data_IF_107519061795
#
_entry.id   IF_107519061795
#
_cell.length_a   1.000
_cell.length_b   1.000
_cell.length_c   1.000
_cell.angle_alpha   90.00
_cell.angle_beta   90.00
_cell.angle_gamma   90.00
#
_symmetry.space_group_name_H-M   'P 1'
#
loop_
_entity.id
_entity.type
_entity.pdbx_description
1 polymer ?
#
# COMPACT_ATOMS: atom_id res chain seq x y z
N UNK A 1 10.93 15.20 -1.78
CA UNK A 1 11.02 16.45 -1.58
C UNK A 1 11.71 16.27 -0.18
N UNK A 2 13.26 16.69 0.16
CA UNK A 2 13.38 16.58 1.10
C UNK A 2 13.39 18.10 2.56
N UNK A 3 13.41 17.23 3.46
CA UNK A 3 12.40 18.55 4.41
C UNK A 3 14.00 17.98 5.87
N UNK A 4 13.59 19.22 6.28
CA UNK A 4 15.44 19.45 7.40
C UNK A 4 14.35 19.76 8.68
N UNK A 5 14.81 19.36 9.71
CA UNK A 5 14.18 19.34 11.38
C UNK A 5 15.15 19.11 12.14
N UNK A 6 14.95 20.09 13.27
CA UNK A 6 16.37 20.01 14.75
C UNK A 6 15.13 20.65 15.82
N UNK A 7 15.38 19.95 16.49
CA UNK A 7 15.14 20.44 18.05
C UNK A 7 15.42 21.74 18.21
N UNK A 8 14.57 22.16 19.24
CA UNK A 8 14.82 23.30 20.10
C UNK A 8 14.61 22.72 21.50
N UNK A 9 15.86 23.01 22.38
CA UNK A 9 15.73 22.72 23.80
C UNK A 9 15.60 23.84 24.51
N UNK A 10 15.03 24.43 25.43
CA UNK A 10 14.87 25.37 26.66
C UNK A 10 15.17 24.92 27.58
N UNK A 11 16.62 24.99 28.57
CA UNK A 11 16.47 25.03 29.63
C UNK A 11 15.73 26.09 30.16
N UNK A 12 15.98 25.59 31.97
CA UNK A 12 14.51 26.38 32.81
C UNK A 12 15.65 27.54 33.04
N UNK A 13 16.48 28.27 32.58
CA UNK A 13 17.04 29.54 32.89
C UNK A 13 16.58 30.44 31.57
N UNK A 14 15.78 29.97 30.73
CA UNK A 14 15.78 30.48 29.46
C UNK A 14 16.56 30.51 28.39
N UNK A 15 17.78 29.57 28.78
CA UNK A 15 19.01 29.33 27.47
C UNK A 15 18.04 28.39 26.77
N UNK A 16 18.85 28.04 25.26
CA UNK A 16 18.14 27.46 24.42
C UNK A 16 19.34 26.81 23.46
N UNK A 17 19.67 25.31 23.08
CA UNK A 17 19.91 25.16 22.12
C UNK A 17 19.29 23.97 21.36
N UNK A 18 20.09 24.42 20.11
CA UNK A 18 19.39 23.35 19.02
C UNK A 18 20.03 22.20 18.78
N UNK A 19 19.19 21.31 18.89
CA UNK A 19 20.10 19.13 18.12
C UNK A 19 20.62 19.95 16.60
N UNK A 20 21.78 19.02 15.97
CA UNK A 20 21.25 18.68 15.03
C UNK A 20 20.15 18.85 13.92
N UNK A 21 20.85 18.91 12.88
CA UNK A 21 19.92 19.16 11.76
C UNK A 21 19.82 17.65 10.81
N UNK A 22 18.54 16.99 11.08
CA UNK A 22 18.51 15.81 10.48
C UNK A 22 17.46 15.70 8.90
N UNK A 23 18.20 15.57 8.23
CA UNK A 23 17.33 15.63 7.13
C UNK A 23 16.32 14.04 6.51
N UNK A 24 15.34 14.68 6.22
CA UNK A 24 14.31 13.67 6.23
C UNK A 24 14.03 13.81 4.75
N UNK A 25 14.22 12.81 3.77
CA UNK A 25 13.93 11.98 2.66
C UNK A 25 12.45 11.98 2.19
N UNK A 26 11.47 12.32 1.64
CA UNK A 26 9.94 11.78 0.98
C UNK A 26 10.75 11.45 -0.34
N UNK A 27 10.49 10.00 -0.26
CA UNK A 27 11.04 9.48 -2.11
C UNK A 27 9.82 9.25 -2.16
N UNK A 28 9.11 9.81 -3.14
CA UNK A 28 7.87 9.13 -4.48
C UNK A 28 8.62 7.46 -4.83
N UNK A 29 7.41 6.75 -4.68
CA UNK A 29 8.00 5.05 -5.17
C UNK A 29 8.55 5.54 -6.12
N UNK A 30 9.59 5.04 -6.74
CA UNK A 30 10.70 5.04 -8.11
C UNK A 30 9.80 3.76 -8.78
N UNK A 31 9.33 2.67 -8.55
CA UNK A 31 8.32 1.63 -9.24
C UNK A 31 7.12 1.51 -8.58
N UNK A 32 6.82 0.96 -9.91
CA UNK A 32 5.45 0.55 -10.20
C UNK A 32 5.02 -0.69 -9.47
N UNK A 33 4.83 -1.14 -8.08
CA UNK A 33 4.71 -2.19 -7.45
C UNK A 33 3.84 -2.94 -6.68
N UNK A 34 3.37 -3.98 -7.08
CA UNK A 34 2.30 -4.90 -6.28
C UNK A 34 3.04 -5.74 -4.67
N UNK A 35 2.75 -5.60 -3.65
CA UNK A 35 3.34 -6.11 -2.68
C UNK A 35 2.62 -7.60 -2.67
N UNK A 36 3.84 -8.47 -1.71
CA UNK A 36 2.12 -9.32 -1.23
C UNK A 36 1.20 -9.14 -0.30
N UNK A 37 0.36 -9.89 -0.48
CA UNK A 37 -0.63 -9.55 -0.08
C UNK A 37 -0.34 -9.74 2.38
N UNK A 38 -0.28 -8.98 3.36
CA UNK A 38 0.20 -9.35 4.87
C UNK A 38 -0.83 -9.52 5.08
N UNK A 39 -1.39 -11.16 6.40
CA UNK A 39 -1.04 -11.81 6.52
C UNK A 39 -1.44 -12.49 5.46
N UNK A 40 -0.51 -13.71 4.78
CA UNK A 40 -0.40 -14.65 3.37
C UNK A 40 -0.44 -16.05 3.80
N UNK A 41 -0.80 -17.18 4.25
CA UNK A 41 -2.08 -17.46 4.31
C UNK A 41 -3.41 -16.41 5.27
N UNK A 42 -4.45 -15.96 4.69
CA UNK A 42 -4.95 -15.35 5.92
C UNK A 42 -6.26 -15.58 5.84
N UNK A 43 -6.92 -15.20 7.05
CA UNK A 43 -8.14 -15.62 7.75
C UNK A 43 -9.01 -14.19 8.70
N UNK A 44 -10.38 -14.01 8.11
CA UNK A 44 -10.72 -14.05 6.51
C UNK A 44 -10.16 -12.07 6.17
N UNK A 45 -9.13 -11.78 6.62
CA UNK A 45 -8.70 -9.94 6.85
C UNK A 45 -7.49 -10.44 6.15
N UNK A 46 -7.12 -9.35 5.19
CA UNK A 46 -5.73 -8.88 4.89
C UNK A 46 -5.18 -8.07 4.32
N UNK A 47 -4.04 -7.19 4.29
CA UNK A 47 -3.93 -5.83 3.77
C UNK A 47 -2.91 -6.18 2.43
N UNK A 48 -3.74 -5.45 1.34
CA UNK A 48 -3.08 -5.76 -0.23
C UNK A 48 -2.02 -4.30 -0.24
N UNK A 49 -0.71 -4.27 -0.49
CA UNK A 49 -0.09 -3.03 -0.10
C UNK A 49 0.41 -2.93 -1.78
N UNK A 50 0.43 -1.58 -2.41
CA UNK A 50 0.73 -1.04 -3.69
C UNK A 50 1.35 0.30 -3.68
N UNK A 51 2.26 0.31 -4.97
CA UNK A 51 3.34 1.50 -5.30
C UNK A 51 2.79 2.21 -6.45
N UNK A 52 2.48 3.76 -6.43
CA UNK A 52 2.60 4.27 -7.60
C UNK A 52 3.60 5.31 -8.21
N UNK A 53 3.94 5.28 -9.20
CA UNK A 53 4.92 6.32 -9.78
C UNK A 53 4.79 7.48 -9.78
N UNK A 54 2.89 7.67 -10.42
CA UNK A 54 2.96 9.04 -10.77
C UNK A 54 0.92 8.67 -10.54
N UNK A 55 0.22 9.83 -10.64
CA UNK A 55 -0.84 9.97 -10.35
C UNK A 55 -2.06 9.08 -11.69
N UNK A 56 -2.27 8.11 -11.77
CA UNK A 56 -3.21 7.03 -12.38
C UNK A 56 -4.35 6.73 -12.17
N UNK A 57 -5.72 6.45 -12.81
CA UNK A 57 -6.32 5.51 -12.74
C UNK A 57 -6.17 4.23 -12.40
N UNK A 58 -6.58 3.70 -11.00
CA UNK A 58 -6.41 2.22 -10.36
C UNK A 58 -7.29 1.33 -10.13
N UNK A 59 -7.00 0.35 -10.77
CA UNK A 59 -8.48 -1.07 -10.49
C UNK A 59 -7.71 -2.33 -9.76
N UNK A 60 -8.22 -2.08 -8.54
CA UNK A 60 -7.92 -3.52 -7.81
C UNK A 60 -8.41 -4.42 -7.57
N UNK A 61 -8.57 -5.79 -8.51
CA UNK A 61 -9.32 -6.10 -8.37
C UNK A 61 -9.28 -7.94 -7.99
N UNK A 62 -10.29 -8.67 -7.36
CA UNK A 62 -9.73 -9.62 -7.10
C UNK A 62 -10.64 -10.89 -7.79
N UNK A 63 -9.96 -12.32 -8.19
CA UNK A 63 -10.40 -13.35 -9.00
C UNK A 63 -10.52 -14.72 -7.94
N UNK A 64 -11.57 -15.58 -8.47
CA UNK A 64 -10.99 -16.54 -7.93
C UNK A 64 -10.24 -17.68 -9.25
N UNK A 65 -10.06 -19.09 -8.98
CA UNK A 65 -9.28 -19.49 -9.36
C UNK A 65 -9.79 -20.00 -11.54
N UNK A 66 -11.04 -19.86 -11.63
CA UNK A 66 -11.59 -19.79 -12.69
C UNK A 66 -11.88 -18.90 -13.59
N UNK A 67 -11.45 -17.53 -12.80
CA UNK A 67 -10.83 -16.32 -13.35
C UNK A 67 -12.38 -15.17 -13.13
N UNK A 68 -13.61 -15.87 -12.67
CA UNK A 68 -14.55 -14.88 -11.70
C UNK A 68 -13.85 -13.86 -11.27
N UNK A 69 -14.45 -12.45 -11.19
CA UNK A 69 -14.30 -11.41 -10.34
C UNK A 69 -14.94 -11.47 -8.99
N UNK A 70 -14.52 -11.62 -7.88
CA UNK A 70 -15.29 -11.94 -6.62
C UNK A 70 -15.25 -10.75 -5.62
N UNK A 71 -14.42 -10.01 -6.38
CA UNK A 71 -14.16 -8.31 -5.49
C UNK A 71 -13.46 -7.47 -6.25
N UNK A 72 -13.96 -5.95 -5.96
CA UNK A 72 -13.51 -4.88 -6.11
C UNK A 72 -13.18 -4.05 -4.81
N UNK A 73 -11.91 -4.16 -4.90
CA UNK A 73 -11.17 -3.21 -3.99
C UNK A 73 -11.23 -2.06 -3.81
N UNK A 74 -10.70 -1.56 -5.07
CA UNK A 74 -10.28 -0.10 -5.43
C UNK A 74 -10.79 0.00 -7.34
N UNK A 75 -11.42 1.31 -7.26
CA UNK A 75 -11.57 1.53 -8.79
C UNK A 75 -11.70 2.79 -9.23
N UNK A 76 -10.26 3.86 -8.48
CA UNK A 76 -10.47 5.07 -8.69
C UNK A 76 -9.39 5.69 -9.18
N UNK A 77 -9.30 6.98 -9.70
CA UNK A 77 -8.01 7.26 -9.45
C UNK A 77 -7.64 8.25 -8.52
N UNK A 78 -6.00 7.59 -7.93
CA UNK A 78 -5.12 7.96 -6.99
C UNK A 78 -4.15 8.60 -7.66
N UNK A 79 -3.00 9.14 -6.56
CA UNK A 79 -1.81 9.95 -6.44
C UNK A 79 -0.68 9.51 -6.16
N UNK A 80 0.25 9.48 -6.79
CA UNK A 80 1.28 8.55 -6.67
C UNK A 80 1.88 8.68 -5.41
N UNK A 81 2.28 7.34 -4.62
CA UNK A 81 2.91 7.07 -3.27
C UNK A 81 2.13 5.70 -3.21
N UNK A 82 2.68 5.36 -1.99
CA UNK A 82 2.25 4.37 -1.65
C UNK A 82 1.14 3.95 -1.19
N UNK A 83 -0.04 2.90 -1.33
CA UNK A 83 -1.28 2.81 -1.48
C UNK A 83 -1.43 1.15 -0.28
N UNK A 84 -1.76 1.21 0.61
CA UNK A 84 -2.88 -0.02 1.16
C UNK A 84 -4.38 -0.10 0.99
N UNK A 85 -4.73 -1.30 0.49
CA UNK A 85 -6.20 -1.86 0.31
C UNK A 85 -6.21 -2.73 1.26
N UNK A 86 -7.52 -3.06 2.21
CA UNK A 86 -8.03 -3.85 2.85
C UNK A 86 -8.76 -4.56 2.12
N UNK A 87 -8.50 -5.82 2.85
CA UNK A 87 -9.57 -7.09 2.22
C UNK A 87 -10.14 -7.82 2.89
N UNK A 88 -11.72 -8.04 3.09
CA UNK A 88 -12.14 -8.74 3.75
C UNK A 88 -13.14 -9.54 3.09
N UNK A 89 -12.38 -10.77 3.60
CA UNK A 89 -12.57 -12.36 2.54
C UNK A 89 -13.93 -12.97 3.29
N UNK A 90 -14.93 -12.09 4.27
CA UNK A 90 -15.32 -13.17 5.29
C UNK A 90 -16.93 -14.18 4.38
N UNK A 91 -17.31 -13.28 3.29
CA UNK A 91 -18.09 -14.18 2.37
C UNK A 91 -17.28 -15.41 1.31
N UNK A 92 -16.60 -15.15 1.26
CA UNK A 92 -15.88 -16.57 0.45
C UNK A 92 -15.14 -17.64 1.25
N UNK A 93 -15.35 -18.65 -0.02
CA UNK A 93 -14.70 -20.03 0.62
C UNK A 93 -13.22 -20.24 1.17
N UNK A 94 -12.84 -21.01 1.71
CA UNK A 94 -10.92 -21.10 1.65
C UNK A 94 -10.73 -21.37 0.15
N UNK A 95 -9.49 -21.03 0.00
CA UNK A 95 -8.98 -21.51 -1.62
C UNK A 95 -8.38 -20.36 -2.11
N UNK A 96 -7.58 -20.36 -3.03
CA UNK A 96 -6.61 -19.75 -3.75
C UNK A 96 -7.39 -18.81 -4.52
N UNK A 97 -6.88 -17.31 -4.77
CA UNK A 97 -7.62 -16.17 -5.22
C UNK A 97 -6.18 -15.65 -5.90
N UNK A 98 -6.68 -14.74 -6.73
CA UNK A 98 -5.94 -13.97 -7.31
C UNK A 98 -5.86 -12.07 -7.37
N UNK A 99 -5.46 -11.47 -6.99
CA UNK A 99 -5.53 -9.88 -6.69
C UNK A 99 -4.87 -9.35 -7.96
N UNK A 100 -5.31 -8.31 -9.15
CA UNK A 100 -4.66 -7.89 -10.26
C UNK A 100 -5.04 -6.27 -9.75
N UNK A 101 -4.02 -5.24 -9.91
CA UNK A 101 -3.66 -4.22 -9.84
C UNK A 101 -3.81 -4.03 -11.48
N UNK A 102 -4.74 -2.65 -12.11
CA UNK A 102 -4.49 -2.45 -13.49
C UNK A 102 -4.22 -0.95 -13.31
N UNK A 103 -3.51 -0.31 -14.58
CA UNK A 103 -3.47 0.76 -14.67
C UNK A 103 -3.53 1.24 -16.14
N UNK A 104 -3.72 2.32 -16.74
CA UNK A 104 -3.47 2.89 -17.72
C UNK A 104 -2.21 2.21 -18.82
N UNK A 105 -0.97 1.68 -18.25
CA UNK A 105 0.42 1.38 -18.43
C UNK A 105 0.78 -0.13 -18.24
N UNK A 106 0.48 -0.52 -16.94
CA UNK A 106 0.47 -1.85 -16.94
C UNK A 106 -0.27 -2.80 -15.90
N UNK A 107 0.23 -3.97 -15.88
CA UNK A 107 -1.43 -4.62 -14.74
C UNK A 107 -0.06 -5.66 -13.94
N UNK A 108 0.13 -5.78 -12.79
CA UNK A 108 0.46 -6.65 -11.86
C UNK A 108 -0.38 -7.29 -11.42
N UNK A 109 -0.12 -8.80 -11.42
CA UNK A 109 -0.74 -10.01 -10.16
C UNK A 109 -0.30 -10.72 -9.49
N UNK A 110 -0.63 -11.12 -8.71
CA UNK A 110 -0.09 -12.17 -7.17
C UNK A 110 -1.21 -12.81 -6.53
N UNK A 111 -1.01 -14.07 -6.47
CA UNK A 111 -1.82 -15.28 -5.95
C UNK A 111 -2.14 -14.63 -4.13
N UNK A 112 -2.95 -14.79 -3.16
CA UNK A 112 -3.30 -15.11 -1.65
C UNK A 112 -4.16 -16.31 -1.56
N UNK A 113 -4.06 -16.92 -0.21
CA UNK A 113 -4.69 -17.91 -0.19
C UNK A 113 -5.59 -17.70 1.31
N UNK A 114 -6.70 -17.82 0.89
CA UNK A 114 -7.51 -18.02 2.39
C UNK A 114 -7.91 -19.35 2.75
N UNK A 115 -7.62 -19.03 4.21
CA UNK A 115 -7.72 -20.17 5.27
C UNK A 115 -8.77 -20.04 6.51
N UNK A 116 -9.58 -19.92 6.04
CA UNK A 116 -10.92 -19.92 7.40
C UNK A 116 -11.40 -21.32 7.76
#
# INVERSE_FOLDING_TARGET
GSYYYRLKQIDIDGAFEYSDVVEVKIETPNKFELSQNYPNPFNPKTKIQFSLTEANNVSLLVYNTIGQKVAVLINQRMEAGTHTADFDASKLNSGIYIYVLKTEKATLSKKMILMK
#
